data_IF_866581926579
#
_entry.id   IF_866581926579
#
_cell.length_a   1.000
_cell.length_b   1.000
_cell.length_c   1.000
_cell.angle_alpha   90.00
_cell.angle_beta   90.00
_cell.angle_gamma   90.00
#
_symmetry.space_group_name_H-M   'P 1'
#
loop_
_entity.id
_entity.type
_entity.pdbx_description
1 polymer ?
#
# COMPACT_ATOMS: atom_id res chain seq x y z
N UNK A 1 4.03 18.60 8.62
CA UNK A 1 4.32 17.55 7.76
C UNK A 1 3.08 17.32 6.88
N UNK A 2 3.46 17.17 5.47
CA UNK A 2 1.99 17.06 5.00
C UNK A 2 2.39 15.45 4.23
N UNK A 3 1.56 15.23 3.23
CA UNK A 3 1.35 14.11 2.82
C UNK A 3 2.00 13.57 2.04
N UNK A 4 2.86 14.81 1.19
CA UNK A 4 3.84 13.97 -0.09
C UNK A 4 5.15 14.60 0.93
N UNK A 5 5.74 14.89 2.08
CA UNK A 5 6.99 14.91 2.66
C UNK A 5 6.55 13.43 3.79
N UNK A 6 5.84 13.43 4.24
CA UNK A 6 5.36 12.08 4.91
C UNK A 6 5.84 10.84 3.48
N UNK A 7 5.27 10.81 2.28
CA UNK A 7 5.70 9.86 1.48
C UNK A 7 7.24 9.80 1.11
N UNK A 8 7.87 10.81 0.81
CA UNK A 8 9.37 10.72 0.88
C UNK A 8 10.11 10.21 1.67
N UNK A 9 10.10 10.46 2.92
CA UNK A 9 10.47 9.33 4.24
C UNK A 9 9.88 8.39 4.32
N UNK A 10 8.49 7.80 4.32
CA UNK A 10 8.48 6.31 3.45
C UNK A 10 9.45 5.67 2.43
N UNK A 11 9.50 6.08 1.61
CA UNK A 11 10.26 5.91 -0.09
C UNK A 11 11.84 5.28 1.01
N UNK A 12 12.56 6.40 1.70
CA UNK A 12 13.65 6.36 2.16
C UNK A 12 14.09 5.33 3.28
N UNK A 13 12.98 5.11 3.99
CA UNK A 13 12.72 4.06 5.12
C UNK A 13 12.39 2.40 4.73
N UNK A 14 11.79 2.52 3.31
CA UNK A 14 11.44 1.26 2.53
C UNK A 14 12.24 1.01 1.30
N UNK A 15 13.04 1.37 1.42
CA UNK A 15 13.84 1.65 -0.19
C UNK A 15 14.43 0.00 -0.87
N UNK A 16 14.20 -0.24 0.37
CA UNK A 16 14.47 -2.27 -0.08
C UNK A 16 13.38 -3.51 0.54
N UNK A 17 12.81 -2.78 1.40
CA UNK A 17 11.35 -3.63 2.36
C UNK A 17 10.32 -2.92 1.58
N UNK A 18 9.43 -4.01 0.51
CA UNK A 18 8.39 -3.61 -0.48
C UNK A 18 7.59 -4.27 0.72
N UNK A 19 7.23 -4.82 1.85
CA UNK A 19 5.82 -5.50 2.30
C UNK A 19 5.93 -3.85 3.69
N UNK A 20 7.22 -3.16 3.65
CA UNK A 20 7.12 -1.45 4.47
C UNK A 20 6.20 -0.72 3.72
N UNK A 21 6.61 -0.74 2.42
CA UNK A 21 6.11 0.42 1.27
C UNK A 21 5.21 0.02 1.20
N UNK A 22 4.57 -1.09 1.19
CA UNK A 22 2.71 -1.22 1.05
C UNK A 22 2.08 -0.73 2.53
N UNK A 23 2.19 -1.21 3.75
CA UNK A 23 2.06 -0.55 4.68
C UNK A 23 1.96 0.49 4.60
N UNK A 24 3.09 1.59 4.22
CA UNK A 24 2.66 3.16 4.39
C UNK A 24 1.74 3.47 3.22
N UNK A 25 1.71 2.91 2.06
CA UNK A 25 1.19 3.12 1.03
C UNK A 25 -0.56 3.16 1.49
N UNK A 26 -0.75 1.67 2.50
CA UNK A 26 -1.96 1.74 3.11
C UNK A 26 -2.54 3.06 3.93
N UNK A 27 -1.23 3.45 4.57
CA UNK A 27 -1.83 4.80 5.58
C UNK A 27 -2.45 6.37 4.79
N UNK A 28 -2.24 6.17 3.25
CA UNK A 28 -2.41 7.54 2.93
C UNK A 28 -3.35 7.18 1.39
N UNK A 29 -3.88 5.82 1.38
CA UNK A 29 -5.08 5.27 0.23
C UNK A 29 -5.94 4.61 0.90
N UNK A 30 -6.98 4.82 0.80
CA UNK A 30 -8.15 3.88 1.40
C UNK A 30 -9.16 3.31 -0.29
N UNK A 31 -10.25 2.95 0.25
CA UNK A 31 -10.73 2.23 -0.75
C UNK A 31 -12.04 3.48 -1.59
N UNK A 32 -12.15 4.49 -1.03
CA UNK A 32 -12.90 5.70 -1.58
C UNK A 32 -12.64 7.06 -1.57
N UNK A 33 -10.81 6.73 -1.20
CA UNK A 33 -10.49 8.21 -0.96
C UNK A 33 -8.68 8.28 -0.87
N UNK A 34 -8.09 9.10 -0.73
CA UNK A 34 -6.81 9.21 -0.53
C UNK A 34 -6.05 10.64 0.29
N UNK A 35 -5.51 10.72 1.01
CA UNK A 35 -5.14 11.75 1.65
C UNK A 35 -3.85 12.18 0.54
N UNK A 36 -3.50 11.55 -0.17
CA UNK A 36 -2.82 12.31 -1.65
C UNK A 36 -3.34 12.81 -2.38
N UNK A 37 -3.27 14.17 -2.87
CA UNK A 37 -3.76 14.92 -4.55
C UNK A 37 -2.88 14.07 -5.52
N UNK A 38 -3.58 14.52 -6.67
CA UNK A 38 -3.23 14.20 -8.12
C UNK A 38 -2.03 14.92 -8.07
N UNK A 39 -1.93 15.95 -7.77
CA UNK A 39 -0.72 16.83 -8.01
C UNK A 39 0.60 16.48 -6.71
N UNK A 40 0.61 15.78 -5.73
CA UNK A 40 1.22 15.20 -4.58
C UNK A 40 2.11 13.50 -5.15
N UNK A 41 0.75 13.04 -5.86
CA UNK A 41 1.51 11.82 -6.90
C UNK A 41 2.23 12.27 -7.67
N UNK A 42 1.72 12.76 -8.91
CA UNK A 42 2.57 13.80 -10.01
C UNK A 42 4.18 13.73 -9.32
N UNK A 43 4.14 14.85 -8.23
CA UNK A 43 5.50 14.94 -7.70
C UNK A 43 6.37 14.08 -6.80
N UNK A 44 5.69 13.12 -6.29
CA UNK A 44 6.26 11.75 -5.77
C UNK A 44 6.98 11.15 -7.15
N UNK A 45 5.96 10.86 -8.51
CA UNK A 45 6.51 10.27 -9.59
C UNK A 45 7.61 10.46 -9.77
N UNK A 46 7.73 12.21 -10.21
CA UNK A 46 8.70 12.89 -10.40
C UNK A 46 9.85 13.40 -9.81
N UNK A 47 9.83 12.63 -8.46
CA UNK A 47 10.65 12.68 -7.29
C UNK A 47 12.05 11.29 -7.51
N UNK A 48 13.39 12.18 -6.93
CA UNK A 48 14.65 11.09 -7.70
C UNK A 48 14.79 10.14 -5.81
N UNK A 49 13.81 10.56 -4.86
CA UNK A 49 13.99 9.67 -3.65
C UNK A 49 12.94 8.67 -3.62
N UNK A 50 12.35 8.49 -4.69
CA UNK A 50 11.31 7.40 -4.89
C UNK A 50 12.01 6.23 -5.77
N UNK A 51 12.54 4.88 -5.91
CA UNK A 51 12.95 3.93 -6.68
C UNK A 51 12.01 3.29 -7.50
N UNK A 52 12.41 2.92 -8.72
CA UNK A 52 11.37 2.52 -9.96
C UNK A 52 10.57 1.46 -9.31
N UNK A 53 10.34 1.22 -8.76
CA UNK A 53 9.61 -0.15 -8.09
C UNK A 53 8.43 1.03 -7.40
N UNK A 54 8.82 1.37 -6.40
CA UNK A 54 8.36 2.44 -5.57
C UNK A 54 6.99 3.71 -6.32
N UNK A 55 7.56 4.23 -7.22
CA UNK A 55 6.51 4.77 -8.39
C UNK A 55 5.92 4.14 -8.79
N UNK A 56 6.44 2.86 -10.03
CA UNK A 56 5.17 2.22 -10.31
C UNK A 56 4.30 1.46 -9.39
N UNK A 57 4.43 1.51 -8.66
CA UNK A 57 3.80 0.53 -7.22
C UNK A 57 2.63 2.07 -7.19
N UNK A 58 3.07 2.88 -6.65
CA UNK A 58 2.35 4.10 -6.43
C UNK A 58 1.23 4.30 -7.33
N UNK A 59 1.53 4.82 -8.68
CA UNK A 59 0.99 4.63 -9.69
C UNK A 59 -0.30 3.62 -9.54
N UNK A 60 0.08 2.39 -9.71
CA UNK A 60 -0.97 1.53 -9.79
C UNK A 60 -1.78 1.60 -8.22
N UNK A 61 -1.65 1.56 -7.25
CA UNK A 61 -2.05 2.06 -5.92
C UNK A 61 -3.11 2.79 -5.96
N UNK A 62 -2.76 4.18 -6.63
CA UNK A 62 -3.15 5.34 -6.61
C UNK A 62 -4.70 5.09 -7.69
N UNK A 63 -4.47 4.42 -8.28
CA UNK A 63 -5.41 4.07 -9.88
C UNK A 63 -6.75 3.10 -8.71
N UNK A 64 -7.95 3.65 -8.86
CA UNK A 64 -9.11 2.68 -8.49
C UNK A 64 -9.21 1.05 -9.17
N UNK A 65 -9.59 0.18 -8.71
CA UNK A 65 -9.66 -1.17 -9.19
C UNK A 65 -8.36 -1.86 -9.62
N UNK A 66 -7.09 -1.51 -9.52
CA UNK A 66 -6.18 -1.33 -9.92
C UNK A 66 -5.82 -2.99 -8.79
N UNK A 67 -5.41 -4.16 -9.52
CA UNK A 67 -4.57 -5.20 -8.69
C UNK A 67 -3.83 -4.56 -7.42
N UNK A 68 -3.39 -3.37 -7.60
CA UNK A 68 -1.45 -3.00 -6.55
C UNK A 68 -2.61 -2.05 -5.91
N UNK A 69 -4.19 -1.34 -6.12
CA UNK A 69 -5.35 -0.87 -5.12
C UNK A 69 -5.55 -1.47 -4.27
N UNK A 70 -6.14 -3.24 -5.19
CA UNK A 70 -7.07 -3.58 -4.32
C UNK A 70 -6.21 -4.55 -3.47
N UNK A 71 -4.70 -4.71 -3.69
CA UNK A 71 -3.44 -5.14 -2.43
C UNK A 71 -3.59 -4.08 -1.43
N UNK A 72 -3.68 -2.82 -1.62
CA UNK A 72 -3.21 -1.68 -0.54
C UNK A 72 -4.11 -1.82 0.46
N UNK A 73 -5.58 -1.59 -0.29
CA UNK A 73 -6.50 -1.72 0.97
C UNK A 73 -6.53 -2.73 1.57
N UNK A 74 -6.18 -4.09 1.05
CA UNK A 74 -6.51 -5.65 1.82
C UNK A 74 -5.68 -5.38 3.00
N UNK A 75 -4.58 -4.71 2.94
CA UNK A 75 -3.60 -4.58 3.96
C UNK A 75 -4.34 -4.13 5.59
N UNK A 76 -4.52 -4.62 6.06
CA UNK A 76 -5.16 -4.83 8.06
C UNK A 76 -6.43 -4.32 7.61
N UNK A 77 -7.40 -5.08 7.00
CA UNK A 77 -8.28 -5.99 6.72
C UNK A 77 -8.48 -7.06 7.95
N UNK A 78 -8.76 -7.19 8.91
CA UNK A 78 -9.00 -8.53 9.89
C UNK A 78 -8.91 -9.87 8.42
N UNK A 79 -8.61 -10.49 8.60
CA UNK A 79 -8.60 -12.21 8.33
C UNK A 79 -10.04 -12.04 8.13
N UNK A 80 -10.62 -12.67 7.85
CA UNK A 80 -11.82 -12.70 7.99
C UNK A 80 -11.98 -14.23 8.80
N UNK A 81 -12.73 -14.31 9.85
CA UNK A 81 -11.86 -15.47 10.63
C UNK A 81 -12.74 -16.36 10.09
N UNK A 82 -13.48 -16.39 9.66
CA UNK A 82 -14.21 -17.58 8.56
C UNK A 82 -13.14 -18.36 7.51
N UNK A 83 -12.13 -17.80 7.33
CA UNK A 83 -10.89 -18.68 6.51
C UNK A 83 -10.05 -19.08 7.16
N UNK A 84 -10.11 -18.51 8.32
CA UNK A 84 -8.76 -18.98 9.38
C UNK A 84 -9.32 -19.90 10.08
N UNK A 85 -10.46 -19.93 10.63
CA UNK A 85 -11.66 -21.20 11.27
C UNK A 85 -11.42 -22.50 10.27
N UNK A 86 -11.98 -21.93 9.18
CA UNK A 86 -11.91 -23.45 8.22
C UNK A 86 -10.29 -23.81 7.80
N UNK A 87 -9.32 -22.92 7.74
CA UNK A 87 -8.22 -23.34 7.72
C UNK A 87 -7.79 -24.02 8.98
N UNK A 88 -8.06 -23.89 10.01
CA UNK A 88 -7.54 -24.29 11.45
C UNK A 88 -8.44 -25.81 11.14
N UNK A 89 -10.01 -26.03 11.19
CA UNK A 89 -10.25 -27.05 11.10
C UNK A 89 -10.44 -28.53 10.05
N UNK A 90 -9.33 -27.53 8.89
CA UNK A 90 -8.35 -28.81 8.15
C UNK A 90 -7.47 -28.99 8.46
N UNK A 91 -6.56 -28.66 9.57
CA UNK A 91 -5.38 -28.83 9.86
C UNK A 91 -5.35 -29.67 11.91
N UNK A 92 -7.08 -29.84 11.94
CA UNK A 92 -6.81 -30.13 13.65
C UNK A 92 -6.88 -31.54 13.37
N UNK A 93 -7.30 -32.24 12.40
CA UNK A 93 -7.05 -33.22 11.86
C UNK A 93 -6.06 -34.36 11.06
N UNK A 94 -4.95 -33.66 11.15
CA UNK A 94 -3.80 -33.92 10.43
C UNK A 94 -2.96 -34.46 11.43
#
# INVERSE_FOLDING_TARGET
MDWYDYMIQASKQSQFNASHWFRYLRKVIFEDYSYLTNQDVKKLLDSKELTRFQKISLKYAFQEHTPTHKYVISLNKPAKLTNVQKLMEKYKHG
#
